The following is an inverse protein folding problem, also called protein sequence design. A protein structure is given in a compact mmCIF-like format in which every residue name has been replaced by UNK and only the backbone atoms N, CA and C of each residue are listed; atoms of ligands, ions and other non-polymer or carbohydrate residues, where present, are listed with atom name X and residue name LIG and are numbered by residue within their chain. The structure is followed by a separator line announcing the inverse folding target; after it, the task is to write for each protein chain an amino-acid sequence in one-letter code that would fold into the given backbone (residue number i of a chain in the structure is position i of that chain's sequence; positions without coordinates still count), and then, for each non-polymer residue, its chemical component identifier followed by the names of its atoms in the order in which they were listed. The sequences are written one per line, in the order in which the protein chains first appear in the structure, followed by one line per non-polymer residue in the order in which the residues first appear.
data_IF_726072302017
#
_entry.id   IF_726072302017
#
_cell.length_a   1.000
_cell.length_b   1.000
_cell.length_c   1.000
_cell.angle_alpha   90.00
_cell.angle_beta   90.00
_cell.angle_gamma   90.00
#
_symmetry.space_group_name_H-M   'P 1'
#
loop_
_entity.id
_entity.type
_entity.pdbx_description
1 polymer ?
#
# COMPACT_ATOMS: atom_id res chain seq x y z
N UNK A 1 11.76 19.05 -0.46
CA UNK A 1 10.38 19.89 0.71
C UNK A 1 9.62 18.82 1.33
N UNK A 2 9.41 19.69 2.77
CA UNK A 2 8.57 18.54 3.41
C UNK A 2 6.96 18.86 2.83
N UNK A 3 6.59 17.73 3.37
CA UNK A 3 4.95 17.73 3.36
C UNK A 3 4.28 18.30 4.30
N UNK A 4 3.36 19.20 3.34
CA UNK A 4 2.55 20.34 4.48
C UNK A 4 0.98 19.62 4.64
N UNK A 5 0.48 18.57 4.01
CA UNK A 5 -0.78 18.24 3.92
C UNK A 5 -1.21 18.42 2.18
N UNK A 6 -1.80 18.24 1.79
CA UNK A 6 -3.46 18.10 0.66
C UNK A 6 -4.05 19.28 0.72
N UNK A 7 -4.36 19.68 -0.17
CA UNK A 7 -5.46 20.74 -0.07
C UNK A 7 -6.82 20.87 -0.65
N UNK A 8 -7.84 21.26 -0.43
CA UNK A 8 -9.18 21.11 -1.13
C UNK A 8 -9.08 21.17 -2.80
N UNK A 9 -7.97 22.05 -3.18
CA UNK A 9 -7.70 21.82 -4.88
C UNK A 9 -7.09 20.66 -5.47
N UNK A 10 -6.36 19.57 -4.29
CA UNK A 10 -6.16 18.30 -4.60
C UNK A 10 -7.65 17.38 -4.82
N UNK A 11 -8.93 17.91 -3.88
CA UNK A 11 -9.85 16.71 -4.44
C UNK A 11 -10.79 17.22 -5.38
N UNK A 12 -10.44 18.95 -5.57
CA UNK A 12 -11.30 19.44 -6.90
C UNK A 12 -10.39 18.68 -8.01
N UNK A 13 -8.92 18.85 -8.18
CA UNK A 13 -8.86 17.95 -9.64
C UNK A 13 -9.11 16.72 -9.51
N UNK A 14 -9.09 15.77 -8.14
CA UNK A 14 -9.18 14.15 -8.69
C UNK A 14 -11.09 14.36 -8.71
N UNK A 15 -11.51 14.82 -8.49
CA UNK A 15 -13.42 15.03 -8.71
C UNK A 15 -13.14 15.41 -10.53
N UNK A 16 -12.55 16.64 -10.81
CA UNK A 16 -12.41 17.24 -12.03
C UNK A 16 -12.69 15.89 -13.34
N UNK A 17 -10.98 15.33 -12.81
CA UNK A 17 -10.12 14.03 -13.83
C UNK A 17 -11.75 13.24 -14.12
N UNK A 18 -12.02 12.60 -12.52
CA UNK A 18 -13.10 11.70 -12.55
C UNK A 18 -14.48 11.71 -13.46
N UNK A 19 -14.79 12.96 -13.30
CA UNK A 19 -16.23 13.81 -14.27
C UNK A 19 -15.45 13.85 -16.02
N UNK A 20 -14.39 14.25 -15.90
CA UNK A 20 -13.95 14.65 -17.30
C UNK A 20 -12.83 14.32 -17.86
N UNK A 21 -12.56 12.62 -17.91
CA UNK A 21 -11.95 12.16 -18.22
C UNK A 21 -11.33 11.94 -19.67
N UNK A 22 -10.71 13.11 -20.22
CA UNK A 22 -10.68 13.81 -21.40
C UNK A 22 -9.17 14.01 -21.65
N UNK A 23 -8.33 13.97 -22.48
CA UNK A 23 -6.90 14.77 -22.74
C UNK A 23 -7.07 16.35 -22.77
N UNK A 24 -7.98 17.08 -23.55
CA UNK A 24 -8.65 17.77 -23.70
C UNK A 24 -8.20 18.80 -22.00
N UNK A 25 -9.03 18.08 -21.16
CA UNK A 25 -9.65 18.64 -19.89
C UNK A 25 -8.08 18.56 -18.95
N UNK A 26 -7.51 17.59 -19.06
CA UNK A 26 -6.42 17.45 -18.74
C UNK A 26 -5.14 18.40 -19.16
N UNK A 27 -5.03 18.50 -20.00
CA UNK A 27 -3.99 19.76 -20.59
C UNK A 27 -4.46 20.92 -20.15
N UNK A 28 -5.59 21.00 -20.09
CA UNK A 28 -6.15 23.26 -19.27
C UNK A 28 -6.15 22.73 -17.54
N UNK A 29 -5.97 21.24 -17.34
CA UNK A 29 -6.01 21.18 -15.75
C UNK A 29 -4.56 20.92 -15.27
N UNK A 30 -3.63 21.12 -16.30
CA UNK A 30 -1.93 20.23 -15.96
C UNK A 30 -1.35 20.53 -15.05
N UNK A 31 -1.33 22.10 -14.49
CA UNK A 31 -0.72 23.10 -13.47
C UNK A 31 -1.22 22.60 -12.18
N UNK A 32 -2.82 22.00 -12.19
CA UNK A 32 -3.41 21.96 -11.11
C UNK A 32 -3.16 20.80 -10.57
N UNK A 33 -2.80 19.69 -11.75
CA UNK A 33 -2.38 18.06 -11.44
C UNK A 33 -1.19 18.64 -10.87
N UNK A 34 -0.26 19.21 -11.56
CA UNK A 34 1.30 19.35 -11.01
C UNK A 34 1.36 19.76 -9.70
N UNK A 35 1.06 20.72 -9.53
CA UNK A 35 0.74 21.76 -8.22
C UNK A 35 0.58 20.89 -6.67
N UNK A 36 -1.29 21.21 -6.88
CA UNK A 36 -2.33 20.31 -6.08
C UNK A 36 -2.09 18.65 -5.73
N UNK A 37 -1.53 17.48 -6.42
CA UNK A 37 -1.86 16.37 -6.71
C UNK A 37 -0.22 16.10 -6.32
N UNK A 38 0.65 16.18 -8.17
CA UNK A 38 1.58 15.15 -8.02
C UNK A 38 2.81 15.71 -7.05
N UNK A 39 2.93 17.52 -6.37
CA UNK A 39 3.65 17.39 -5.84
C UNK A 39 3.73 17.36 -4.05
N UNK A 40 2.55 17.42 -3.68
CA UNK A 40 2.59 17.15 -2.19
C UNK A 40 2.45 15.50 -2.04
N UNK A 41 1.58 15.09 -3.01
CA UNK A 41 1.95 13.02 -3.35
C UNK A 41 3.71 12.79 -3.12
N UNK A 42 4.73 13.61 -4.55
CA UNK A 42 6.01 13.10 -4.18
C UNK A 42 6.37 13.70 -2.86
N UNK A 43 6.46 14.90 -2.45
CA UNK A 43 7.11 15.34 -1.08
C UNK A 43 6.50 14.14 -0.12
N UNK A 44 5.27 13.91 0.16
CA UNK A 44 5.12 12.70 1.28
C UNK A 44 5.64 11.50 1.00
N UNK A 45 5.82 10.78 -0.36
CA UNK A 45 6.40 9.37 -0.37
C UNK A 45 7.69 9.51 -0.21
N UNK A 46 8.57 10.66 -0.77
CA UNK A 46 10.36 10.96 -0.41
C UNK A 46 10.20 11.30 1.31
N UNK A 47 9.49 11.59 1.97
CA UNK A 47 9.56 11.84 3.39
C UNK A 47 9.47 10.37 3.99
N UNK A 48 8.13 9.77 3.44
CA UNK A 48 7.86 8.47 4.12
C UNK A 48 9.10 7.39 3.94
N UNK A 49 9.73 7.27 2.57
CA UNK A 49 11.19 6.90 2.10
C UNK A 49 12.12 7.20 2.69
N UNK A 50 12.40 7.85 3.15
CA UNK A 50 13.59 8.79 3.58
C UNK A 50 13.18 8.15 5.64
N UNK A 51 12.30 8.31 6.09
CA UNK A 51 12.12 7.89 7.74
C UNK A 51 12.27 6.80 7.78
N UNK A 52 11.87 5.34 6.66
CA UNK A 52 11.82 4.12 6.72
C UNK A 52 13.44 3.88 6.10
N UNK A 53 14.18 4.53 5.12
CA UNK A 53 15.48 4.07 5.56
C UNK A 53 16.92 4.19 6.08
N UNK A 54 16.28 5.36 7.02
CA UNK A 54 17.30 5.93 7.99
C UNK A 54 16.72 4.89 9.31
N UNK A 55 15.51 4.29 9.39
CA UNK A 55 14.96 3.34 10.60
C UNK A 55 15.13 2.18 10.16
N UNK A 56 15.41 1.62 8.93
CA UNK A 56 15.91 0.61 8.47
C UNK A 56 16.90 0.26 7.12
N UNK A 57 18.35 0.77 8.01
CA UNK A 57 19.47 0.76 6.08
C UNK A 57 19.70 -0.24 5.51
N UNK A 58 19.45 -1.73 6.25
CA UNK A 58 19.57 -2.56 5.28
C UNK A 58 18.43 -3.00 4.60
N UNK A 59 17.51 -2.55 4.84
CA UNK A 59 16.62 -2.55 3.52
C UNK A 59 16.80 -2.41 2.30
N UNK A 60 16.80 -2.93 1.25
CA UNK A 60 16.68 -2.34 -0.06
C UNK A 60 15.81 -1.49 -0.69
N UNK A 61 15.29 -0.65 -0.02
CA UNK A 61 14.14 0.16 -0.58
C UNK A 61 14.11 0.93 -1.18
N UNK A 62 13.21 0.81 -2.11
CA UNK A 62 12.80 2.11 -3.61
C UNK A 62 11.78 2.68 -3.33
N UNK A 63 11.87 4.26 -3.45
CA UNK A 63 10.34 4.54 -3.78
C UNK A 63 9.74 4.14 -5.11
N UNK A 64 8.77 3.68 -5.37
CA UNK A 64 8.06 4.54 -6.80
C UNK A 64 6.57 5.12 -6.72
N UNK A 65 6.63 6.19 -7.14
CA UNK A 65 5.55 7.22 -7.60
C UNK A 65 4.72 6.40 -8.63
N UNK A 66 3.62 6.42 -8.59
CA UNK A 66 2.41 6.04 -9.80
C UNK A 66 2.57 7.15 -10.90
N UNK A 67 2.09 6.98 -12.33
CA UNK A 67 1.91 7.88 -12.87
C UNK A 67 0.04 7.87 -13.32
N UNK A 68 0.19 9.30 -13.35
CA UNK A 68 -1.77 9.35 -13.56
C UNK A 68 -2.02 8.92 -14.95
N UNK A 69 -1.43 8.72 -15.92
CA UNK A 69 -2.23 7.88 -17.14
C UNK A 69 -2.29 6.29 -16.58
N UNK A 70 -3.19 6.31 -17.31
CA UNK A 70 -3.42 4.50 -17.65
C UNK A 70 -2.56 3.87 -18.37
N UNK A 71 -2.47 2.65 -18.58
CA UNK A 71 -2.11 1.78 -19.72
C UNK A 71 -3.01 1.58 -20.59
N UNK A 72 -2.52 1.98 -21.57
CA UNK A 72 -3.62 1.69 -23.24
C UNK A 72 -4.07 0.40 -23.45
N UNK A 73 -2.94 -0.14 -23.05
CA UNK A 73 -3.74 -1.44 -22.88
C UNK A 73 -4.55 -1.84 -22.00
N UNK A 74 -5.37 -1.08 -20.89
CA UNK A 74 -5.95 -1.57 -19.83
C UNK A 74 -6.59 -0.77 -19.33
N UNK A 75 -7.11 -0.20 -20.84
CA UNK A 75 -8.32 0.72 -20.28
C UNK A 75 -9.78 0.34 -20.44
N UNK A 76 -10.26 -0.62 -20.72
CA UNK A 76 -11.35 -1.48 -20.69
C UNK A 76 -12.57 -0.51 -20.78
N UNK A 77 -12.40 0.18 -21.79
CA UNK A 77 -13.54 1.62 -22.15
C UNK A 77 -13.69 2.39 -20.49
N UNK A 78 -12.63 2.64 -19.80
CA UNK A 78 -12.21 3.89 -19.55
C UNK A 78 -11.20 4.96 -19.66
N UNK A 79 -11.51 5.96 -19.59
CA UNK A 79 -10.67 7.35 -19.73
C UNK A 79 -9.30 7.01 -20.02
N UNK A 80 -8.63 7.93 -20.18
CA UNK A 80 -7.00 8.05 -20.22
C UNK A 80 -6.10 8.22 -18.92
N UNK A 81 -7.25 8.45 -18.18
CA UNK A 81 -6.04 8.64 -16.93
C UNK A 81 -7.14 7.89 -15.67
N UNK A 82 -6.38 7.90 -14.82
CA UNK A 82 -6.50 7.69 -13.60
C UNK A 82 -6.93 8.70 -12.32
N UNK A 83 -8.06 8.71 -11.50
CA UNK A 83 -8.91 9.36 -10.39
C UNK A 83 -8.07 9.38 -9.48
N UNK A 84 -7.00 8.67 -9.07
CA UNK A 84 -6.35 8.20 -7.98
C UNK A 84 -4.68 8.50 -8.10
N UNK A 85 -4.09 8.87 -7.22
CA UNK A 85 -2.91 8.78 -7.37
C UNK A 85 -1.84 7.76 -6.16
N UNK A 86 -0.79 6.92 -6.39
CA UNK A 86 -0.09 5.93 -5.02
C UNK A 86 1.18 6.64 -6.05
N UNK A 87 1.99 6.18 -4.17
CA UNK A 87 3.33 5.79 -4.26
C UNK A 87 3.33 4.41 -3.38
N UNK A 88 4.39 3.37 -3.35
CA UNK A 88 4.87 2.80 -2.73
C UNK A 88 6.19 2.61 -2.26
N UNK A 89 6.79 1.91 -1.31
CA UNK A 89 8.21 1.38 -0.83
C UNK A 89 7.87 0.26 -0.37
N UNK A 90 9.10 -0.40 -1.60
CA UNK A 90 9.27 -2.21 -1.70
C UNK A 90 10.30 -2.25 -1.57
N UNK A 91 11.13 -3.20 -1.73
CA UNK A 91 12.34 -3.89 -2.40
C UNK A 91 12.52 -4.01 -3.96
N UNK A 92 13.72 -3.44 -3.92
CA UNK A 92 14.29 -3.95 -5.64
C UNK A 92 14.20 -5.14 -6.32
N UNK A 93 13.85 -5.04 -7.75
CA UNK A 93 13.86 -6.15 -8.73
C UNK A 93 12.56 -6.12 -9.58
N UNK A 94 12.34 -7.28 -10.18
CA UNK A 94 11.70 -7.51 -11.40
C UNK A 94 9.97 -7.94 -10.64
N UNK A 95 10.24 -8.73 -9.92
CA UNK A 95 9.26 -9.45 -9.29
C UNK A 95 8.59 -9.09 -8.07
N UNK A 96 8.40 -7.69 -7.89
CA UNK A 96 8.02 -7.06 -6.76
C UNK A 96 6.39 -6.81 -6.61
N UNK A 97 5.49 -7.76 -7.69
CA UNK A 97 4.53 -7.69 -7.12
C UNK A 97 3.77 -8.83 -6.36
N UNK A 98 4.55 -10.07 -6.30
CA UNK A 98 4.88 -11.02 -6.28
C UNK A 98 5.53 -10.82 -4.13
N UNK A 99 6.06 -9.62 -3.96
CA UNK A 99 6.24 -9.33 -2.63
C UNK A 99 6.42 -8.46 -1.91
N UNK A 100 5.52 -8.21 -0.74
CA UNK A 100 5.49 -6.69 0.06
C UNK A 100 5.82 -5.79 -0.25
N UNK A 101 5.09 -4.95 0.06
CA UNK A 101 4.90 -3.63 -0.33
C UNK A 101 3.83 -2.59 0.78
N UNK A 102 4.91 -1.65 1.09
CA UNK A 102 4.22 -0.45 1.79
C UNK A 102 3.28 0.05 0.78
N UNK A 103 2.59 1.14 0.87
CA UNK A 103 1.97 1.67 0.00
C UNK A 103 0.96 2.84 0.71
N UNK A 104 0.86 3.92 -0.03
CA UNK A 104 0.05 4.79 0.02
C UNK A 104 -1.00 5.13 -1.28
N UNK A 105 -2.06 5.69 -1.36
CA UNK A 105 -3.33 6.04 -2.60
C UNK A 105 -3.77 6.90 -1.66
N UNK A 106 -4.34 8.27 -2.53
CA UNK A 106 -4.98 9.11 -2.87
C UNK A 106 -6.32 9.00 -3.78
N UNK A 107 -7.58 8.89 -3.56
CA UNK A 107 -8.42 8.73 -4.12
C UNK A 107 -9.21 10.23 -3.95
N UNK A 108 -10.62 10.57 -4.92
CA UNK A 108 -11.44 12.00 -4.51
C UNK A 108 -11.97 11.48 -3.34
N UNK A 109 -12.52 10.74 -2.95
CA UNK A 109 -13.05 10.34 -1.93
C UNK A 109 -13.06 9.76 -0.89
N UNK A 110 -11.50 9.18 -1.20
CA UNK A 110 -10.49 8.35 -0.21
C UNK A 110 -9.03 8.43 0.13
N UNK A 111 -8.46 8.44 1.13
CA UNK A 111 -7.21 7.90 0.90
C UNK A 111 -6.89 6.55 1.73
N UNK A 112 -5.94 6.09 1.26
CA UNK A 112 -5.34 4.48 1.70
C UNK A 112 -4.46 4.35 1.97
N UNK A 113 -3.81 3.67 3.25
CA UNK A 113 -1.83 3.37 3.09
C UNK A 113 -1.94 1.96 4.11
N UNK A 114 -1.01 1.02 4.00
CA UNK A 114 -0.68 -0.20 4.43
C UNK A 114 0.19 -0.59 4.37
N UNK A 115 0.68 -1.75 4.29
CA UNK A 115 1.06 -3.01 3.66
C UNK A 115 0.39 -4.02 2.95
N UNK A 116 0.88 -4.57 2.07
CA UNK A 116 0.33 -5.95 1.42
C UNK A 116 0.76 -6.44 0.29
N UNK A 117 0.51 -7.50 -0.48
CA UNK A 117 1.04 -7.90 -1.53
C UNK A 117 -0.28 -7.53 -2.51
N UNK A 118 0.37 -7.08 -3.80
CA UNK A 118 -0.06 -6.81 -5.23
C UNK A 118 -1.05 -7.89 -5.78
N UNK A 119 0.01 -8.91 -6.36
CA UNK A 119 -0.43 -10.08 -6.88
C UNK A 119 0.74 -11.46 -6.08
N UNK A 120 0.46 -11.84 -5.28
CA UNK A 120 1.51 -12.89 -4.61
C UNK A 120 1.24 -14.23 -5.70
N UNK A 121 2.05 -14.96 -6.27
CA UNK A 121 1.68 -16.17 -6.57
C UNK A 121 1.12 -17.42 -5.75
N UNK A 122 0.51 -18.18 -6.32
CA UNK A 122 0.23 -19.00 -5.82
C UNK A 122 1.15 -20.19 -4.49
N UNK A 123 2.33 -20.37 -5.20
CA UNK A 123 3.64 -20.84 -4.63
C UNK A 123 3.86 -20.15 -3.06
N UNK A 124 3.68 -19.20 -3.56
CA UNK A 124 4.36 -18.16 -2.11
C UNK A 124 3.11 -18.18 -1.06
N UNK A 125 1.82 -18.19 -1.56
CA UNK A 125 0.39 -18.59 -0.32
C UNK A 125 1.08 -19.99 0.33
N UNK A 126 1.19 -20.77 -0.53
CA UNK A 126 1.12 -22.08 -0.22
C UNK A 126 2.53 -22.26 0.87
N UNK A 127 3.67 -22.05 0.72
CA UNK A 127 4.94 -21.74 1.13
C UNK A 127 4.59 -21.07 2.51
N UNK A 128 3.62 -19.98 2.36
CA UNK A 128 3.04 -19.56 3.62
C UNK A 128 2.54 -20.29 4.72
N UNK A 129 1.25 -20.69 4.08
CA UNK A 129 0.85 -22.06 4.99
C UNK A 129 1.56 -22.63 5.29
N UNK A 130 2.73 -23.35 4.60
CA UNK A 130 3.68 -24.49 5.27
C UNK A 130 4.08 -23.90 6.25
N UNK A 131 4.70 -22.60 6.00
CA UNK A 131 5.35 -22.15 7.41
C UNK A 131 4.52 -21.98 8.64
N UNK A 132 3.36 -21.73 8.31
CA UNK A 132 2.68 -21.54 9.45
C UNK A 132 1.88 -23.10 9.86
N UNK A 133 2.13 -23.76 9.67
CA UNK A 133 1.92 -25.15 9.72
C UNK A 133 2.87 -25.91 10.84
N UNK A 134 4.41 -25.68 10.10
CA UNK A 134 5.75 -25.89 10.97
C UNK A 134 5.82 -24.91 12.14
N UNK A 135 5.81 -23.89 11.93
CA UNK A 135 6.27 -22.81 13.28
C UNK A 135 4.64 -21.96 13.43
N UNK A 136 3.59 -22.72 13.61
CA UNK A 136 2.47 -21.01 14.00
C UNK A 136 3.03 -20.47 14.97
N UNK A 137 4.08 -20.14 15.69
CA UNK A 137 4.36 -19.23 17.12
C UNK A 137 4.75 -18.49 16.63
N UNK A 138 5.67 -17.97 15.51
CA UNK A 138 6.22 -17.39 14.59
C UNK A 138 4.94 -16.46 14.76
N UNK A 139 4.04 -17.07 13.25
CA UNK A 139 3.19 -16.09 12.68
C UNK A 139 2.31 -15.57 14.02
N UNK A 140 1.96 -16.34 14.92
CA UNK A 140 0.66 -16.06 16.36
C UNK A 140 1.61 -15.02 17.27
N UNK A 141 2.71 -14.56 17.48
CA UNK A 141 3.37 -13.65 17.81
C UNK A 141 3.34 -12.13 17.54
N UNK A 142 3.42 -12.53 16.08
CA UNK A 142 3.44 -11.14 15.52
C UNK A 142 1.69 -10.84 15.32
N UNK A 143 1.04 -11.66 14.95
CA UNK A 143 -0.49 -11.27 15.16
C UNK A 143 -0.96 -10.66 16.58
N UNK A 144 -0.67 -11.54 17.62
CA UNK A 144 -0.52 -10.66 18.99
C UNK A 144 -0.33 -9.27 19.14
N UNK A 145 0.82 -8.70 18.71
CA UNK A 145 1.81 -7.22 18.28
C UNK A 145 0.37 -6.94 17.40
N UNK A 146 0.31 -7.04 16.20
CA UNK A 146 -0.64 -6.46 15.25
C UNK A 146 -1.93 -6.29 15.64
N UNK A 147 -2.77 -7.07 16.84
CA UNK A 147 -3.97 -7.03 17.07
C UNK A 147 -4.34 -5.77 18.71
N UNK A 148 -2.97 -5.59 18.98
CA UNK A 148 -2.67 -4.36 19.93
C UNK A 148 -2.92 -3.00 19.48
N UNK A 149 -2.88 -2.91 18.18
CA UNK A 149 -3.04 -1.69 17.13
C UNK A 149 -4.85 -1.59 16.47
N UNK A 150 -5.16 -0.19 16.62
CA UNK A 150 -6.01 0.02 15.66
C UNK A 150 -6.42 0.67 14.38
N UNK A 151 -5.06 1.41 13.82
CA UNK A 151 -4.74 1.89 12.85
C UNK A 151 -4.93 0.93 11.43
N UNK A 152 -4.77 -0.30 11.30
CA UNK A 152 -4.77 -1.31 10.31
C UNK A 152 -5.69 -2.14 10.81
N UNK A 153 -6.28 -2.61 9.28
CA UNK A 153 -6.83 -4.47 9.47
C UNK A 153 -6.66 -4.64 8.59
N UNK A 154 -7.22 -6.33 8.89
CA UNK A 154 -6.62 -7.21 8.24
C UNK A 154 -7.81 -7.62 6.91
N UNK A 155 -7.01 -7.34 5.66
CA UNK A 155 -8.07 -7.41 4.75
C UNK A 155 -7.64 -8.43 3.32
N UNK A 156 -7.83 -8.38 2.12
CA UNK A 156 -7.60 -9.47 0.98
C UNK A 156 -8.60 -10.51 0.84
N UNK A 157 -8.89 -11.13 -0.20
CA UNK A 157 -9.01 -12.06 -0.77
C UNK A 157 -9.44 -13.45 -0.04
N UNK A 158 -10.16 -14.50 0.42
CA UNK A 158 -10.10 -15.61 1.05
C UNK A 158 -10.41 -16.39 -0.35
N UNK A 159 -9.91 -18.07 0.24
CA UNK A 159 -10.23 -18.81 -0.27
C UNK A 159 -11.47 -19.25 -0.25
N UNK A 160 -12.05 -19.69 -1.53
CA UNK A 160 -13.54 -20.41 -1.04
C UNK A 160 -13.81 -21.75 0.02
N UNK A 161 -12.30 -23.00 -0.22
CA UNK A 161 -12.88 -23.75 0.45
C UNK A 161 -11.37 -23.32 1.58
N UNK A 162 -12.08 -22.96 2.58
CA UNK A 162 -11.25 -22.85 3.84
C UNK A 162 -10.87 -24.46 4.69
N UNK A 163 -9.21 -23.82 4.75
CA UNK A 163 -8.93 -24.97 5.89
C UNK A 163 -8.58 -24.79 7.50
N UNK A 164 -8.61 -25.67 8.05
CA UNK A 164 -8.10 -25.47 9.46
C UNK A 164 -6.50 -25.14 9.69
N UNK A 165 -6.92 -23.82 10.64
CA UNK A 165 -5.76 -23.20 10.99
C UNK A 165 -5.13 -23.75 11.58
N UNK A 166 -3.60 -23.53 12.32
CA UNK A 166 -3.13 -24.21 13.49
C UNK A 166 -3.68 -24.35 14.95
N UNK A 167 -3.90 -23.12 14.74
CA UNK A 167 -4.76 -22.27 15.87
C UNK A 167 -6.30 -20.91 15.29
N UNK A 168 -6.93 -20.99 16.48
CA UNK A 168 -8.38 -19.85 15.82
C UNK A 168 -7.96 -18.53 15.96
N UNK A 169 -6.21 -18.22 16.18
CA UNK A 169 -5.92 -16.77 16.47
C UNK A 169 -5.41 -16.43 15.26
N UNK A 170 -5.09 -17.75 14.08
CA UNK A 170 -4.79 -17.56 12.64
C UNK A 170 -5.29 -17.78 12.06
N UNK A 171 -7.13 -18.27 12.10
CA UNK A 171 -7.81 -18.31 10.87
C UNK A 171 -8.08 -17.48 9.83
N UNK A 172 -7.97 -16.52 10.62
CA UNK A 172 -8.35 -15.08 9.56
C UNK A 172 -7.09 -15.05 8.59
N UNK A 173 -5.85 -15.16 8.94
CA UNK A 173 -4.47 -14.81 8.39
C UNK A 173 -4.43 -15.88 7.15
N UNK A 174 -4.54 -17.13 7.79
CA UNK A 174 -3.97 -18.42 7.23
C UNK A 174 -5.06 -18.71 5.62
N UNK A 175 -6.38 -18.16 6.19
CA UNK A 175 -7.41 -18.71 4.64
C UNK A 175 -7.16 -17.33 3.59
N UNK A 176 -6.39 -16.47 3.83
CA UNK A 176 -5.95 -15.54 2.84
C UNK A 176 -5.40 -15.95 1.76
N UNK A 177 -5.85 -15.29 0.23
CA UNK A 177 -5.45 -15.20 -0.80
C UNK A 177 -4.36 -14.13 -1.42
N UNK A 178 -4.29 -13.75 -0.43
CA UNK A 178 -3.58 -12.01 -0.58
C UNK A 178 -3.35 -11.45 0.67
N UNK A 179 -2.88 -11.21 1.33
CA UNK A 179 -2.82 -10.42 2.68
C UNK A 179 -2.65 -9.02 2.43
N UNK A 180 -3.44 -8.38 2.88
CA UNK A 180 -3.26 -6.68 3.23
C UNK A 180 -3.72 -6.34 4.32
N UNK A 181 -2.95 -5.33 5.18
CA UNK A 181 -3.04 -5.04 6.33
C UNK A 181 -3.10 -3.77 5.77
N UNK A 182 -4.21 -2.93 6.15
CA UNK A 182 -4.48 -1.35 5.60
C UNK A 182 -5.34 -0.31 6.09
N UNK A 183 -5.19 0.82 6.31
CA UNK A 183 -5.85 1.40 6.79
C UNK A 183 -6.75 2.33 5.27
N UNK A 184 -7.69 2.62 5.69
CA UNK A 184 -8.96 3.49 5.00
C UNK A 184 -9.16 4.45 5.10
N UNK A 185 -9.38 5.50 4.94
CA UNK A 185 -10.59 6.67 5.50
C UNK A 185 -10.77 7.73 4.70
N UNK A 186 -11.90 8.30 4.67
CA UNK A 186 -12.62 9.22 4.24
C UNK A 186 -11.20 10.43 4.07
N UNK A 187 -11.70 11.68 3.45
CA UNK A 187 -10.96 12.52 3.19
C UNK A 187 -11.34 13.49 4.73
N UNK A 188 -10.47 13.97 5.28
CA UNK A 188 -10.42 14.43 7.01
C UNK A 188 -9.41 15.22 7.00
N UNK A 189 -9.14 16.18 8.47
CA UNK A 189 -8.33 16.80 8.97
C UNK A 189 -6.53 16.15 8.52
N UNK A 190 -6.52 14.95 8.96
CA UNK A 190 -5.36 14.48 9.21
C UNK A 190 -4.49 14.81 7.89
N UNK A 191 -5.35 14.22 6.44
CA UNK A 191 -5.41 14.46 5.14
C UNK A 191 -4.58 15.53 4.83
N UNK A 192 -5.33 16.85 5.19
CA UNK A 192 -5.22 18.31 5.19
C UNK A 192 -3.90 18.96 6.52
N UNK A 193 -3.32 18.03 6.73
CA UNK A 193 -2.01 18.31 7.82
C UNK A 193 -0.56 17.49 7.47
N UNK A 194 0.42 17.84 8.07
CA UNK A 194 1.64 17.30 7.80
C UNK A 194 1.71 15.82 8.62
N UNK A 195 0.49 16.19 9.82
CA UNK A 195 0.40 14.91 10.35
C UNK A 195 0.21 13.17 9.68
N UNK A 196 -0.14 13.35 8.24
CA UNK A 196 -0.57 12.46 8.07
C UNK A 196 0.60 11.48 7.81
N UNK A 197 1.98 12.84 7.17
CA UNK A 197 3.15 11.85 7.20
C UNK A 197 3.87 11.32 8.09
N UNK A 198 3.16 11.76 9.50
CA UNK A 198 3.54 11.17 10.22
C UNK A 198 2.53 9.66 10.89
N UNK A 199 1.67 9.89 10.82
CA UNK A 199 0.59 8.56 11.04
C UNK A 199 1.10 7.52 9.61
N UNK A 200 1.36 7.84 8.61
CA UNK A 200 2.02 6.97 7.41
C UNK A 200 3.23 6.01 8.07
N UNK A 201 4.36 7.29 8.43
CA UNK A 201 5.66 6.71 8.95
C UNK A 201 5.42 5.96 10.28
N UNK A 202 4.59 5.95 11.14
CA UNK A 202 4.48 4.88 12.88
C UNK A 202 3.67 3.81 12.28
N UNK A 203 3.22 3.86 11.45
CA UNK A 203 2.26 3.01 11.01
C UNK A 203 2.92 1.73 10.10
N UNK A 204 4.07 2.58 9.30
CA UNK A 204 4.72 1.09 8.50
C UNK A 204 5.81 0.75 9.12
N UNK A 205 6.26 1.70 9.99
CA UNK A 205 7.26 1.18 11.13
C UNK A 205 6.78 0.03 12.42
N UNK A 206 5.40 0.57 12.71
CA UNK A 206 4.52 -0.78 13.44
C UNK A 206 4.39 -1.99 12.52
N UNK A 207 4.00 -1.93 11.02
CA UNK A 207 4.18 -3.11 10.01
C UNK A 207 5.25 -3.77 9.95
N UNK A 208 6.57 -3.40 10.08
CA UNK A 208 7.92 -3.74 9.55
C UNK A 208 8.19 -5.10 9.97
N UNK A 209 7.64 -5.90 11.42
CA UNK A 209 7.68 -7.12 11.60
C UNK A 209 7.40 -7.71 10.99
N UNK A 210 6.17 -7.74 10.58
CA UNK A 210 4.94 -8.55 9.25
C UNK A 210 6.14 -8.31 7.87
N UNK A 211 5.96 -7.31 7.62
CA UNK A 211 6.92 -7.08 5.71
C UNK A 211 7.91 -7.91 6.12
N UNK A 212 9.06 -8.06 7.15
CA UNK A 212 10.16 -8.61 7.28
C UNK A 212 9.88 -10.41 7.37
N UNK A 213 8.80 -10.53 7.85
CA UNK A 213 8.33 -12.18 8.13
C UNK A 213 7.87 -12.44 6.57
N UNK A 214 7.13 -11.56 5.82
CA UNK A 214 6.49 -12.16 4.62
C UNK A 214 7.90 -11.94 3.30
N UNK A 215 8.35 -11.37 3.46
CA UNK A 215 9.45 -10.79 2.49
C UNK A 215 10.60 -11.93 3.12
N UNK A 216 10.74 -12.65 4.12
CA UNK A 216 11.77 -13.80 4.20
C UNK A 216 11.10 -15.07 3.75
N UNK A 217 9.82 -15.03 3.69
CA UNK A 217 9.30 -15.62 2.76
C UNK A 217 9.63 -16.08 1.22
N UNK A 218 9.42 -15.26 0.53
CA UNK A 218 9.51 -14.73 -0.64
C UNK A 218 10.97 -15.19 -1.13
N UNK A 219 12.04 -14.66 -0.12
CA UNK A 219 13.42 -14.62 -0.70
C UNK A 219 13.62 -16.49 -0.38
N UNK A 220 12.87 -17.03 0.30
CA UNK A 220 13.20 -18.74 0.52
C UNK A 220 12.76 -19.57 -0.94
N UNK A 221 11.95 -18.62 -1.46
CA UNK A 221 10.84 -19.39 -2.93
C UNK A 221 12.61 -19.32 -3.73
N UNK A 222 13.06 -18.31 -3.77
CA UNK A 222 13.84 -18.12 -4.85
C UNK A 222 15.19 -18.78 -4.69
N UNK A 223 15.68 -19.48 -3.84
CA UNK A 223 16.56 -20.98 -3.54
C UNK A 223 15.98 -22.65 -3.98
#
# INVERSE_FOLDING_TARGET
MAFEGYTQETLDFLWGIRFNNERSWFLAHKQDYEAHLLAPTRALGEQVYEALHAAFPKEPFLLKLSRIYRDARRLHGNGPYKDHLWFCVRAGGEDWTGRPTFYFEIGPDYYSYGMGFWAPKAALMEAYRKAVDEHPEVLEKLVKRFNKQAQFTLSGPEYARKKTAPSPLLAAWYNKKSINLQHDAAPDERMFSQELAQDIIEGFRTLMPLYTYFDGLCAAEMV
#
